data_IF_580468127983
#
_entry.id   IF_580468127983
#
_cell.length_a   1.000
_cell.length_b   1.000
_cell.length_c   1.000
_cell.angle_alpha   90.00
_cell.angle_beta   90.00
_cell.angle_gamma   90.00
#
_symmetry.space_group_name_H-M   'P 1'
#
loop_
_entity.id
_entity.type
_entity.pdbx_description
1 polymer ?
#
# COMPACT_ATOMS: atom_id res chain seq x y z
N UNK A 1 19.10 -7.25 -14.81
CA UNK A 1 19.08 -5.96 -14.05
C UNK A 1 18.40 -5.18 -12.51
N UNK A 2 19.02 -4.95 -11.87
CA UNK A 2 18.72 -4.65 -10.58
C UNK A 2 17.91 -3.06 -10.62
N UNK A 3 17.03 -2.94 -10.58
CA UNK A 3 16.20 -1.67 -10.90
C UNK A 3 15.54 -1.19 -9.47
N UNK A 4 15.83 -2.21 -8.98
CA UNK A 4 15.66 -1.02 -7.07
C UNK A 4 17.22 -1.00 -6.60
N UNK A 5 17.98 -1.30 -7.05
CA UNK A 5 19.20 -1.22 -6.37
C UNK A 5 19.20 0.34 -5.64
N UNK A 6 19.68 0.40 -4.41
CA UNK A 6 19.53 1.63 -3.71
C UNK A 6 18.75 2.53 -3.04
N UNK A 7 17.00 1.97 -3.82
CA UNK A 7 15.96 2.16 -3.21
C UNK A 7 15.40 1.81 -1.82
N UNK A 8 14.58 2.52 -1.36
CA UNK A 8 13.68 2.39 -0.26
C UNK A 8 12.33 2.00 -0.90
N UNK A 9 11.59 1.08 0.01
CA UNK A 9 10.93 0.76 -0.66
C UNK A 9 9.59 0.53 0.82
N UNK A 10 8.78 1.23 0.67
CA UNK A 10 7.53 0.74 1.83
C UNK A 10 6.84 0.16 0.66
N UNK A 11 6.03 -1.27 1.74
CA UNK A 11 5.11 -1.75 1.50
C UNK A 11 3.87 -2.27 2.35
N UNK A 12 2.60 -1.52 1.92
CA UNK A 12 1.47 -2.04 3.22
C UNK A 12 1.33 -3.48 3.11
N UNK A 13 0.96 -4.17 4.16
CA UNK A 13 0.40 -5.96 3.91
C UNK A 13 1.13 -6.22 2.92
N UNK A 14 2.66 -6.07 3.61
CA UNK A 14 3.59 -6.49 2.85
C UNK A 14 4.35 -8.19 2.95
N UNK A 15 3.49 -9.10 4.09
CA UNK A 15 3.57 -10.38 4.79
C UNK A 15 2.10 -11.15 4.20
N UNK A 16 1.51 -9.99 3.46
CA UNK A 16 0.48 -11.01 2.66
C UNK A 16 1.06 -11.44 1.25
N UNK A 17 0.01 -12.45 0.78
CA UNK A 17 0.22 -12.76 -0.30
C UNK A 17 0.46 -11.91 -1.41
N UNK A 18 0.00 -11.02 -1.96
CA UNK A 18 0.77 -9.95 -2.99
C UNK A 18 1.77 -8.89 -2.95
N UNK A 19 1.56 -8.75 -1.47
CA UNK A 19 2.59 -8.01 -0.73
C UNK A 19 3.39 -8.91 -0.95
N UNK A 20 4.03 -10.04 -0.05
CA UNK A 20 5.07 -11.20 0.32
C UNK A 20 5.18 -11.33 -0.92
N UNK A 21 4.91 -11.53 -2.36
CA UNK A 21 5.39 -11.60 -3.63
C UNK A 21 5.96 -10.52 -4.21
N UNK A 22 5.73 -9.14 -4.02
CA UNK A 22 5.82 -8.25 -4.33
C UNK A 22 7.09 -7.28 -3.33
N UNK A 23 7.43 -7.97 -1.91
CA UNK A 23 8.37 -7.92 -1.62
C UNK A 23 9.71 -8.59 -1.66
N UNK A 24 9.02 -9.90 -2.14
CA UNK A 24 10.86 -11.01 -2.65
C UNK A 24 10.95 -10.52 -3.82
N UNK A 25 10.18 -10.00 -4.69
CA UNK A 25 10.21 -9.46 -6.04
C UNK A 25 10.80 -8.09 -6.18
N UNK A 26 11.11 -7.00 -5.19
CA UNK A 26 11.81 -6.22 -5.02
C UNK A 26 13.02 -6.42 -4.70
N UNK A 27 13.29 -7.17 -3.71
CA UNK A 27 14.69 -7.71 -2.88
C UNK A 27 15.44 -8.09 -4.03
N UNK A 28 15.07 -9.22 -5.16
CA UNK A 28 15.18 -9.37 -6.07
C UNK A 28 16.15 -8.84 -7.09
N UNK A 29 15.67 -7.61 -7.14
CA UNK A 29 16.19 -6.84 -8.10
C UNK A 29 16.40 -5.89 -6.86
N UNK A 30 17.37 -5.65 -6.11
CA UNK A 30 18.52 -5.24 -5.49
C UNK A 30 17.55 -3.99 -4.15
N UNK A 31 16.07 -4.06 -4.19
CA UNK A 31 15.44 -3.08 -2.95
C UNK A 31 15.67 -3.32 -1.74
N UNK A 32 16.12 -2.11 -1.19
CA UNK A 32 15.47 -2.23 0.70
C UNK A 32 14.04 -2.38 0.99
N UNK A 33 13.24 -3.23 1.75
CA UNK A 33 12.27 -2.85 2.02
C UNK A 33 11.31 -2.44 3.41
N UNK A 34 10.85 -2.26 3.67
CA UNK A 34 9.98 -1.67 5.45
C UNK A 34 8.90 -2.71 4.92
N UNK A 35 9.18 -3.93 5.83
CA UNK A 35 7.60 -4.98 5.71
C UNK A 35 6.51 -4.32 6.47
N UNK A 36 5.59 -3.52 5.75
CA UNK A 36 4.61 -3.22 7.03
C UNK A 36 3.46 -3.91 7.10
N UNK A 37 3.39 -4.95 8.15
CA UNK A 37 2.06 -5.54 8.49
C UNK A 37 1.42 -5.27 9.92
N UNK A 38 -0.23 -5.69 9.70
CA UNK A 38 -0.71 -5.77 10.47
C UNK A 38 -0.99 -7.15 11.47
N UNK A 39 0.23 -7.70 11.15
CA UNK A 39 0.65 -8.90 12.11
C UNK A 39 2.44 -8.78 11.95
N UNK A 40 2.79 -8.64 13.39
CA UNK A 40 3.97 -8.39 13.58
C UNK A 40 4.81 -9.50 13.86
N UNK A 41 3.95 -10.67 13.85
CA UNK A 41 4.88 -12.42 13.36
C UNK A 41 4.96 -12.53 12.34
N UNK A 42 3.67 -11.94 11.37
CA UNK A 42 4.08 -12.51 9.81
C UNK A 42 5.16 -11.87 9.17
N UNK A 43 5.62 -10.38 9.99
CA UNK A 43 6.47 -9.59 9.56
C UNK A 43 7.42 -10.10 9.19
N UNK A 44 7.57 -10.23 10.62
CA UNK A 44 9.32 -10.79 11.17
C UNK A 44 9.53 -12.41 11.22
N UNK A 45 8.72 -12.69 10.71
CA UNK A 45 8.82 -14.48 9.90
C UNK A 45 9.60 -13.97 8.84
N UNK A 46 8.80 -13.41 7.90
CA UNK A 46 9.48 -12.87 6.54
C UNK A 46 10.51 -12.00 6.24
N UNK A 47 10.63 -11.11 7.68
CA UNK A 47 11.99 -10.46 7.22
C UNK A 47 13.35 -11.20 7.96
N UNK A 48 12.95 -11.91 8.57
CA UNK A 48 14.16 -13.16 9.25
C UNK A 48 14.74 -13.91 8.21
N UNK A 49 13.46 -14.57 7.17
CA UNK A 49 13.78 -15.62 6.24
C UNK A 49 14.19 -14.79 5.25
N UNK A 50 13.99 -13.58 4.74
CA UNK A 50 14.82 -12.49 3.92
C UNK A 50 16.16 -11.98 3.98
N UNK A 51 16.30 -11.85 5.44
CA UNK A 51 17.76 -11.33 6.05
C UNK A 51 18.69 -12.37 6.32
N UNK A 52 18.19 -14.00 6.45
CA UNK A 52 19.36 -14.90 5.97
C UNK A 52 19.56 -15.14 4.66
N UNK A 53 18.97 -14.99 3.96
CA UNK A 53 19.15 -14.84 2.52
C UNK A 53 19.76 -13.40 2.13
N UNK A 54 20.57 -12.85 2.83
CA UNK A 54 21.31 -11.38 2.58
C UNK A 54 20.88 -10.22 2.17
N UNK A 55 19.22 -10.27 2.25
CA UNK A 55 18.25 -9.05 1.67
C UNK A 55 18.40 -7.96 2.85
N UNK A 56 18.16 -7.06 2.70
CA UNK A 56 17.97 -5.69 3.27
C UNK A 56 16.65 -5.26 3.70
N UNK A 57 16.42 -5.90 4.81
CA UNK A 57 14.77 -5.22 5.28
C UNK A 57 14.34 -5.16 6.81
N UNK A 58 13.02 -4.50 6.46
CA UNK A 58 12.81 -3.97 8.09
C UNK A 58 11.54 -4.09 8.19
N UNK A 59 11.19 -4.88 9.59
CA UNK A 59 9.31 -5.41 9.88
C UNK A 59 8.88 -3.96 10.84
N UNK A 60 7.87 -4.09 10.52
CA UNK A 60 7.20 -2.92 11.64
C UNK A 60 5.71 -3.47 11.93
N UNK A 61 4.97 -3.40 12.90
CA UNK A 61 3.60 -3.30 12.67
C UNK A 61 2.81 -2.52 12.47
N UNK A 62 1.80 -2.25 11.42
CA UNK A 62 0.99 -1.56 10.32
C UNK A 62 -0.40 -1.88 10.80
N UNK A 63 -0.94 -0.93 11.52
CA UNK A 63 -2.61 -0.86 10.80
C UNK A 63 -3.37 0.02 10.33
N UNK A 64 -3.81 0.25 9.35
CA UNK A 64 -4.34 0.88 8.03
C UNK A 64 -5.35 1.54 8.38
N UNK A 65 -6.55 1.32 9.65
CA UNK A 65 -7.55 1.80 10.10
C UNK A 65 -6.97 3.13 11.68
N UNK A 66 -5.60 3.28 11.38
CA UNK A 66 -4.51 4.19 12.24
C UNK A 66 -4.29 4.75 11.88
N UNK A 67 -4.52 6.26 11.83
CA UNK A 67 -3.84 7.07 11.04
C UNK A 67 -2.22 7.36 11.90
N UNK A 68 -2.11 7.08 12.83
CA UNK A 68 -1.46 7.11 13.84
C UNK A 68 -0.16 6.45 13.18
N UNK A 69 -0.76 4.91 13.10
CA UNK A 69 0.46 4.10 12.74
C UNK A 69 0.65 4.29 11.09
N UNK A 70 -0.10 5.01 10.76
CA UNK A 70 1.10 5.53 9.23
C UNK A 70 1.79 6.35 9.50
N UNK A 71 1.81 7.20 10.38
CA UNK A 71 3.02 7.87 10.62
C UNK A 71 3.99 7.52 11.45
N UNK A 72 4.18 6.46 12.14
CA UNK A 72 4.81 6.02 12.73
C UNK A 72 5.57 5.05 11.78
N UNK A 73 4.61 4.57 10.60
CA UNK A 73 5.60 3.58 9.66
C UNK A 73 6.28 4.62 8.64
N UNK A 74 6.31 5.98 8.16
CA UNK A 74 6.96 6.75 7.49
C UNK A 74 8.26 6.99 8.46
N UNK A 75 8.24 7.49 10.15
CA UNK A 75 8.81 8.12 10.71
C UNK A 75 9.91 6.77 11.04
N UNK A 76 9.29 5.50 10.93
CA UNK A 76 10.32 3.97 11.33
C UNK A 76 11.69 4.18 9.76
N UNK A 77 10.31 4.42 8.91
CA UNK A 77 11.28 4.25 7.39
C UNK A 77 12.70 5.27 7.66
N UNK A 78 12.22 6.35 7.49
CA UNK A 78 13.02 7.34 7.54
C UNK A 78 14.31 7.23 8.56
N UNK A 79 13.57 6.66 9.87
CA UNK A 79 14.64 6.68 10.85
C UNK A 79 15.85 4.82 10.80
N UNK A 80 15.42 3.93 9.84
CA UNK A 80 16.24 2.88 9.08
C UNK A 80 17.11 3.76 8.22
N UNK A 81 16.63 4.00 7.35
CA UNK A 81 16.70 4.21 6.05
C UNK A 81 17.54 5.98 5.60
N UNK A 82 16.71 7.01 5.96
CA UNK A 82 17.05 7.94 6.13
C UNK A 82 15.95 8.45 4.55
N UNK A 83 15.41 8.04 4.04
CA UNK A 83 14.76 8.06 2.40
C UNK A 83 13.68 7.21 2.49
N UNK A 84 13.05 7.67 1.30
CA UNK A 84 12.02 6.62 0.41
C UNK A 84 11.47 6.99 -0.45
N UNK A 85 11.96 5.85 -1.35
CA UNK A 85 11.99 6.16 -3.02
C UNK A 85 10.62 5.49 -3.95
N UNK A 86 9.94 4.97 -3.20
CA UNK A 86 8.73 4.12 -3.46
C UNK A 86 7.93 4.08 -2.15
N UNK A 87 6.29 4.17 -2.32
CA UNK A 87 5.45 3.76 -1.62
C UNK A 87 4.67 2.99 -2.29
N UNK A 88 4.29 1.67 -1.98
CA UNK A 88 3.36 0.88 -2.23
C UNK A 88 2.01 0.82 -1.25
N UNK A 89 0.71 0.74 -1.65
CA UNK A 89 -0.04 0.97 -0.94
C UNK A 89 -1.20 0.07 -1.53
N UNK A 90 -0.50 -1.38 -0.75
CA UNK A 90 -1.28 -3.05 -0.89
C UNK A 90 -2.54 -2.79 -0.01
N UNK A 91 -2.45 -2.85 0.99
CA UNK A 91 -3.37 -3.34 2.20
C UNK A 91 -4.94 -2.61 1.64
N UNK A 92 -5.67 -3.64 1.42
CA UNK A 92 -7.16 -3.27 1.08
C UNK A 92 -8.07 -4.85 1.24
N UNK A 93 -9.48 -4.61 1.69
CA UNK A 93 -10.26 -5.72 1.93
C UNK A 93 -11.35 -5.05 2.02
N UNK A 94 -12.26 -6.64 2.44
CA UNK A 94 -13.52 -6.29 2.90
C UNK A 94 -14.25 -7.19 3.49
N UNK A 95 -15.18 -7.18 4.57
CA UNK A 95 -16.14 -8.14 4.90
C UNK A 95 -17.10 -8.67 4.35
N UNK A 96 -17.30 -10.02 3.29
CA UNK A 96 -18.18 -10.06 2.18
C UNK A 96 -19.19 -10.48 3.19
N UNK A 97 -19.26 -10.45 4.44
CA UNK A 97 -20.66 -10.56 5.08
C UNK A 97 -21.59 -9.49 5.55
N UNK A 98 -20.72 -8.41 5.57
CA UNK A 98 -21.22 -6.98 5.74
C UNK A 98 -21.09 -6.21 4.12
N UNK A 99 -20.60 -6.10 3.58
CA UNK A 99 -20.59 -5.52 2.06
C UNK A 99 -21.45 -6.05 1.22
N UNK A 100 -22.28 -5.97 1.36
CA UNK A 100 -23.27 -6.97 0.50
C UNK A 100 -23.49 -6.01 -0.39
N UNK A 101 -24.84 -5.96 -1.18
CA UNK A 101 -25.22 -5.67 -2.56
C UNK A 101 -25.94 -4.01 -1.78
N UNK A 102 -26.84 -3.18 -2.43
CA UNK A 102 -26.97 -1.91 -2.13
C UNK A 102 -28.05 -2.11 -1.46
N UNK A 103 -28.97 -2.94 -1.18
CA UNK A 103 -30.24 -2.85 -0.30
C UNK A 103 -30.13 -3.74 0.68
N UNK A 104 -29.02 -4.40 1.21
CA UNK A 104 -28.37 -5.35 2.20
C UNK A 104 -27.04 -4.94 2.52
N UNK A 105 -26.16 -3.97 2.19
CA UNK A 105 -25.13 -3.87 2.74
C UNK A 105 -25.00 -2.84 4.50
N UNK A 106 -24.55 -3.41 5.63
CA UNK A 106 -24.18 -2.90 6.57
C UNK A 106 -23.63 -1.57 6.53
N UNK A 107 -24.45 -0.48 6.28
CA UNK A 107 -24.18 1.26 6.35
C UNK A 107 -22.77 1.53 7.68
N UNK A 108 -22.92 1.14 8.37
CA UNK A 108 -22.20 0.88 10.25
C UNK A 108 -20.91 0.70 9.81
N UNK A 109 -20.72 -0.44 8.47
CA UNK A 109 -19.35 -0.54 7.92
C UNK A 109 -18.72 0.31 7.39
N UNK A 110 -19.40 1.52 6.88
CA UNK A 110 -18.53 1.98 5.62
C UNK A 110 -17.60 3.08 6.06
N UNK A 111 -17.46 3.62 7.27
CA UNK A 111 -16.09 4.09 7.94
C UNK A 111 -15.04 2.77 7.70
N UNK A 112 -14.95 1.74 7.97
CA UNK A 112 -14.26 0.77 8.25
C UNK A 112 -13.15 0.57 7.03
N UNK A 113 -14.19 0.44 6.07
CA UNK A 113 -13.88 -0.06 4.95
C UNK A 113 -13.19 1.19 4.03
N UNK A 114 -13.67 2.07 4.14
CA UNK A 114 -13.05 3.89 3.43
C UNK A 114 -11.75 3.47 4.40
N UNK A 115 -11.83 3.64 5.81
CA UNK A 115 -10.31 3.68 6.59
C UNK A 115 -9.57 2.87 5.73
N UNK A 116 -10.06 1.30 5.84
CA UNK A 116 -8.77 0.79 5.46
C UNK A 116 -7.83 0.71 4.04
N UNK A 117 -9.17 0.96 3.01
CA UNK A 117 -8.61 1.47 1.73
C UNK A 117 -8.25 2.38 1.44
N UNK A 118 -9.28 3.64 1.56
CA UNK A 118 -9.00 5.03 0.62
C UNK A 118 -8.19 6.11 1.83
N UNK A 119 -8.77 6.04 3.01
CA UNK A 119 -8.00 7.07 3.81
C UNK A 119 -6.44 6.54 4.05
N UNK A 120 -6.43 5.73 4.42
CA UNK A 120 -5.11 4.95 4.64
C UNK A 120 -3.89 5.58 3.96
N UNK A 121 -4.37 5.04 2.26
CA UNK A 121 -3.67 5.26 0.98
C UNK A 121 -3.23 6.74 1.24
N UNK A 122 -5.05 7.67 0.92
CA UNK A 122 -4.40 9.00 1.14
C UNK A 122 -3.43 9.56 1.75
N UNK A 123 -3.70 9.38 3.23
CA UNK A 123 -2.68 9.71 4.27
C UNK A 123 -1.66 9.32 4.23
N UNK A 124 -1.01 8.03 4.15
CA UNK A 124 0.65 7.62 3.37
C UNK A 124 0.75 8.29 2.51
N UNK A 125 0.34 8.83 1.60
CA UNK A 125 0.74 9.65 -0.35
C UNK A 125 1.15 10.65 0.75
N UNK A 126 0.00 11.51 1.41
CA UNK A 126 -0.14 12.32 2.10
C UNK A 126 1.60 13.19 2.79
N UNK A 127 1.83 11.97 3.78
CA UNK A 127 3.10 12.15 4.68
C UNK A 127 4.55 11.87 3.43
N UNK A 128 4.53 10.85 2.78
CA UNK A 128 5.49 10.71 1.72
C UNK A 128 5.82 11.37 0.78
N UNK A 129 5.23 12.32 -0.12
CA UNK A 129 5.01 13.37 -0.59
C UNK A 129 6.21 14.42 -0.74
N UNK A 130 6.19 14.81 0.59
CA UNK A 130 7.30 15.70 1.01
C UNK A 130 8.78 15.38 1.47
N UNK A 131 8.57 14.09 1.86
CA UNK A 131 10.25 13.25 1.66
C UNK A 131 10.60 13.18 0.41
N UNK A 132 9.77 12.66 -0.63
CA UNK A 132 10.22 12.59 -1.76
C UNK A 132 10.31 13.61 -2.47
N UNK A 133 10.01 14.25 -2.49
CA UNK A 133 10.05 15.89 -2.85
C UNK A 133 11.57 16.63 -2.55
N UNK A 134 11.83 16.36 -1.57
CA UNK A 134 13.54 17.01 -0.49
C UNK A 134 14.10 15.73 -1.66
N UNK A 135 13.92 14.75 -1.70
CA UNK A 135 14.69 13.70 -2.27
C UNK A 135 15.04 13.61 -3.77
N UNK A 136 14.23 14.57 -4.62
CA UNK A 136 14.06 14.77 -6.12
C UNK A 136 13.42 13.94 -6.59
N UNK A 137 12.75 13.16 -5.69
CA UNK A 137 10.85 12.76 -6.68
C UNK A 137 11.20 11.54 -6.05
N UNK A 138 9.53 10.55 -6.48
CA UNK A 138 9.84 9.30 -6.08
C UNK A 138 8.95 8.50 -6.46
N UNK A 139 7.92 7.64 -6.29
CA UNK A 139 6.93 6.57 -7.17
C UNK A 139 6.12 6.19 -5.78
N UNK A 140 4.87 6.14 -6.26
CA UNK A 140 3.43 5.80 -5.60
C UNK A 140 3.15 4.65 -6.40
N UNK A 141 2.21 3.50 -5.83
CA UNK A 141 1.66 1.96 -6.57
C UNK A 141 0.45 2.28 -5.47
N UNK A 142 -0.29 2.63 -6.17
CA UNK A 142 -2.02 2.05 -5.13
C UNK A 142 -2.57 0.72 -5.67
N UNK A 143 -2.51 -0.50 -4.86
CA UNK A 143 -3.39 -1.22 -5.35
C UNK A 143 -4.79 -1.01 -5.33
N UNK A 144 -5.20 -0.97 -6.52
CA UNK A 144 -6.61 -0.79 -6.40
C UNK A 144 -7.44 -2.28 -6.92
N UNK A 145 -8.64 -2.37 -7.54
CA UNK A 145 -9.23 -3.64 -7.83
C UNK A 145 -10.00 -3.34 -8.99
N UNK A 146 -10.80 -4.74 -9.64
CA UNK A 146 -11.09 -4.69 -11.19
C UNK A 146 -12.99 -3.76 -10.41
N UNK A 147 -12.85 -3.96 -9.08
CA UNK A 147 -14.25 -3.58 -8.98
C UNK A 147 -14.27 -1.96 -8.52
N UNK A 148 -13.40 -1.70 -8.59
CA UNK A 148 -13.24 -0.02 -8.67
C UNK A 148 -13.38 0.91 -10.27
N UNK A 149 -13.37 -0.28 -11.48
CA UNK A 149 -13.81 0.13 -12.33
C UNK A 149 -15.39 -0.26 -12.93
N UNK A 150 -15.46 -1.79 -12.74
CA UNK A 150 -16.99 -2.16 -12.54
C UNK A 150 -17.68 -2.18 -11.96
N UNK A 151 -18.79 -2.93 -11.70
CA UNK A 151 -19.68 -3.11 -10.87
C UNK A 151 -19.74 -5.13 -10.83
N UNK A 152 -19.80 -5.54 -9.22
CA UNK A 152 -20.00 -6.52 -8.57
C UNK A 152 -21.35 -6.68 -8.22
N UNK A 153 -21.83 -7.95 -8.12
CA UNK A 153 -23.16 -8.43 -7.28
C UNK A 153 -23.45 -7.89 -5.91
N UNK A 154 -22.10 -7.67 -5.33
CA UNK A 154 -21.88 -7.42 -3.62
C UNK A 154 -20.48 -6.79 -3.56
N UNK A 155 -20.27 -6.43 -2.27
CA UNK A 155 -18.85 -5.32 -2.10
C UNK A 155 -18.99 -3.90 -2.90
N UNK A 156 -20.45 -3.51 -2.74
CA UNK A 156 -20.70 -2.17 -2.75
C UNK A 156 -19.73 -1.20 -2.09
N UNK A 157 -19.12 -0.77 -0.80
CA UNK A 157 -18.35 -0.26 -0.32
C UNK A 157 -17.04 -0.81 -0.68
N UNK A 158 -16.45 -1.47 -1.06
CA UNK A 158 -15.23 -2.00 -1.07
C UNK A 158 -14.90 -1.53 -2.94
N UNK A 159 -16.16 -1.53 -3.32
CA UNK A 159 -15.74 -0.81 -5.35
C UNK A 159 -16.02 0.04 -4.89
N UNK A 160 -16.66 1.08 -3.81
CA UNK A 160 -16.74 2.04 -4.13
C UNK A 160 -15.29 3.04 -3.54
N UNK A 161 -14.89 2.52 -2.60
CA UNK A 161 -13.40 2.94 -2.23
C UNK A 161 -12.43 2.88 -2.59
N UNK A 162 -12.42 1.19 -3.93
CA UNK A 162 -11.46 1.52 -4.35
C UNK A 162 -11.28 2.08 -6.11
N UNK A 163 -13.02 2.80 -6.72
CA UNK A 163 -12.92 3.66 -7.64
C UNK A 163 -12.04 5.04 -6.68
N UNK A 164 -12.50 5.42 -5.30
CA UNK A 164 -11.48 6.64 -5.14
C UNK A 164 -10.44 6.57 -4.88
N UNK A 165 -9.56 4.90 -4.81
CA UNK A 165 -8.53 4.80 -5.27
C UNK A 165 -7.47 5.05 -5.97
N UNK A 166 -8.55 5.08 -7.35
CA UNK A 166 -8.06 4.94 -8.93
C UNK A 166 -8.25 6.46 -9.05
N UNK A 167 -9.43 7.32 -8.47
CA UNK A 167 -9.46 8.69 -8.92
C UNK A 167 -8.14 9.48 -7.96
N UNK A 168 -7.87 8.89 -6.74
CA UNK A 168 -6.86 9.40 -5.92
C UNK A 168 -5.68 9.53 -6.77
N UNK A 169 -5.14 8.65 -7.49
CA UNK A 169 -3.71 8.34 -8.01
C UNK A 169 -4.07 9.35 -9.15
N UNK A 170 -5.02 9.29 -10.02
CA UNK A 170 -5.03 10.82 -10.52
C UNK A 170 -4.59 12.09 -10.30
N UNK A 171 -5.29 12.42 -9.35
CA UNK A 171 -4.95 13.51 -8.46
C UNK A 171 -3.38 13.82 -7.85
N UNK A 172 -2.88 12.77 -7.26
CA UNK A 172 -1.28 12.58 -7.18
C UNK A 172 -0.71 12.70 -7.82
N UNK A 173 -0.94 11.87 -9.36
CA UNK A 173 -0.12 12.35 -10.61
C UNK A 173 -0.26 13.48 -11.21
N UNK A 174 -1.27 14.39 -11.39
CA UNK A 174 -1.31 15.98 -11.75
C UNK A 174 -0.72 16.61 -10.96
N UNK A 175 -1.08 16.57 -9.35
CA UNK A 175 -0.56 17.68 -8.45
C UNK A 175 0.83 17.40 -8.32
N UNK A 176 1.74 16.49 -8.28
CA UNK A 176 3.15 15.96 -8.10
C UNK A 176 3.54 16.28 -8.83
N UNK A 177 3.33 15.82 -10.10
CA UNK A 177 4.62 15.59 -11.73
C UNK A 177 5.42 16.45 -11.65
N UNK A 178 5.10 17.63 -11.31
CA UNK A 178 6.42 18.76 -11.71
C UNK A 178 7.40 18.62 -10.21
N UNK A 179 6.80 17.78 -9.54
CA UNK A 179 7.88 17.38 -8.26
C UNK A 179 8.86 15.98 -8.68
N UNK A 180 8.55 15.37 -9.69
CA UNK A 180 9.44 14.31 -9.68
C UNK A 180 8.62 13.04 -9.55
N UNK A 181 7.21 13.29 -8.57
CA UNK A 181 6.76 12.19 -8.08
C UNK A 181 5.48 11.71 -8.99
N UNK A 182 5.96 10.24 -9.25
CA UNK A 182 4.80 9.18 -10.10
C UNK A 182 3.96 8.52 -9.10
N UNK A 183 2.35 8.28 -10.28
CA UNK A 183 1.69 7.54 -8.89
C UNK A 183 1.04 7.52 -9.86
N UNK A 184 0.86 5.41 -9.71
CA UNK A 184 -0.16 4.78 -10.84
C UNK A 184 -0.53 3.94 -9.61
N UNK A 185 -1.96 3.34 -10.24
CA UNK A 185 -2.77 2.28 -9.85
C UNK A 185 -2.43 1.07 -10.93
N UNK A 186 -2.73 -0.47 -9.90
CA UNK A 186 -3.01 -1.56 -10.40
C UNK A 186 -4.47 -1.88 -10.20
N UNK A 187 -5.30 -2.13 -11.03
CA UNK A 187 -6.63 -2.66 -10.70
C UNK A 187 -6.13 -3.98 -11.07
N UNK A 188 -6.33 -4.98 -9.79
CA UNK A 188 -6.02 -6.35 -10.05
C UNK A 188 -7.28 -6.83 -10.14
N UNK A 189 -7.54 -8.18 -10.23
CA UNK A 189 -8.78 -9.35 -10.39
C UNK A 189 -8.08 -10.31 -9.68
N UNK A 190 -9.41 -11.25 -8.99
CA UNK A 190 -8.76 -12.63 -8.47
C UNK A 190 -9.43 -13.54 -9.32
N UNK A 191 -10.14 -13.36 -10.25
CA UNK A 191 -11.05 -14.04 -10.85
C UNK A 191 -10.30 -14.78 -12.19
N UNK A 192 -8.98 -15.16 -12.25
CA UNK A 192 -8.21 -14.76 -13.23
C UNK A 192 -6.85 -15.76 -12.54
N UNK A 193 -6.89 -15.74 -11.42
CA UNK A 193 -5.83 -16.84 -10.67
C UNK A 193 -6.21 -18.34 -10.12
#
# INVERSE_FOLDING_TARGET
>A
MKRFENKVVVITGAAGGIGEATTRRIISEGGKVVIADHSQERADKLAAELTQAGADVRPIYFSATELQSCKELVDFAMKEYGQIDVLINNVGGTDPKRDLNIEKLDIDYFDEVFHLNLCCTMYLSQQVIPIMTTHGGGNIVNVASISGLTADANGTLYGASKAGVINLTKYIATQMGKKNIRCNAVALSLIHI
#
